data_IF_778668529976
#
_entry.id   IF_778668529976
#
_cell.length_a   1.000
_cell.length_b   1.000
_cell.length_c   1.000
_cell.angle_alpha   90.00
_cell.angle_beta   90.00
_cell.angle_gamma   90.00
#
_symmetry.space_group_name_H-M   'P 1'
#
loop_
_entity.id
_entity.type
_entity.pdbx_description
1 polymer ?
#
# COMPACT_ATOMS: atom_id res chain seq x y z
N UNK A 1 -5.39 -17.45 -12.21
CA UNK A 1 -4.23 -17.55 -13.27
C UNK A 1 -3.60 -16.08 -13.03
N UNK A 2 -2.30 -16.55 -12.57
CA UNK A 2 -1.84 -14.88 -12.46
C UNK A 2 -0.72 -14.59 -14.12
N UNK A 3 -1.38 -13.40 -13.97
CA UNK A 3 -0.44 -12.90 -15.66
C UNK A 3 0.85 -12.59 -15.38
N UNK A 4 1.40 -12.70 -16.62
CA UNK A 4 2.93 -12.31 -17.05
C UNK A 4 3.36 -11.35 -16.19
N UNK A 5 2.91 -10.19 -16.05
CA UNK A 5 3.36 -8.89 -15.07
C UNK A 5 3.28 -8.86 -13.94
N UNK A 6 2.96 -10.14 -13.16
CA UNK A 6 2.86 -10.56 -11.70
C UNK A 6 4.57 -10.91 -11.29
N UNK A 7 5.05 -12.03 -12.33
CA UNK A 7 6.50 -11.99 -12.42
C UNK A 7 7.43 -10.95 -12.60
N UNK A 8 6.91 -10.00 -13.34
CA UNK A 8 7.88 -9.03 -13.73
C UNK A 8 8.11 -8.20 -12.96
N UNK A 9 6.84 -8.05 -11.50
CA UNK A 9 6.68 -7.73 -10.30
C UNK A 9 7.37 -8.10 -8.93
N UNK A 10 7.42 -9.10 -9.01
CA UNK A 10 8.25 -9.93 -7.74
C UNK A 10 9.16 -9.45 -7.89
N UNK A 11 9.97 -9.03 -6.36
CA UNK A 11 11.37 -8.52 -6.52
C UNK A 11 11.69 -7.45 -7.28
N UNK A 12 10.87 -6.56 -7.92
CA UNK A 12 11.03 -5.07 -8.23
C UNK A 12 11.80 -4.30 -6.96
N UNK A 13 12.82 -3.21 -7.17
CA UNK A 13 12.48 -2.54 -6.05
C UNK A 13 12.17 -1.55 -5.92
N UNK A 14 11.27 -1.17 -5.05
CA UNK A 14 10.30 0.19 -4.95
C UNK A 14 11.79 1.34 -4.99
N UNK A 15 11.29 2.03 -5.87
CA UNK A 15 12.16 3.51 -6.02
C UNK A 15 12.09 4.18 -5.06
N UNK A 16 12.89 5.28 -4.63
CA UNK A 16 12.92 6.69 -3.69
C UNK A 16 11.44 7.20 -3.90
N UNK A 17 10.73 7.44 -3.10
CA UNK A 17 9.23 8.75 -2.88
C UNK A 17 9.55 9.24 -2.04
N UNK A 18 9.03 10.93 -1.78
CA UNK A 18 8.16 11.61 -0.67
C UNK A 18 7.15 12.13 -1.08
N UNK A 19 6.14 11.89 -0.45
CA UNK A 19 4.85 12.33 -0.33
C UNK A 19 4.61 13.29 0.98
N UNK A 20 3.27 13.84 0.79
CA UNK A 20 3.05 14.31 2.44
C UNK A 20 1.67 13.52 2.66
N UNK A 21 2.17 13.28 4.09
CA UNK A 21 0.56 12.51 4.87
C UNK A 21 -0.51 12.65 5.21
N UNK A 22 -1.43 12.52 5.72
CA UNK A 22 -2.48 12.69 5.91
C UNK A 22 -2.49 13.72 7.36
N UNK A 23 -1.32 13.93 7.78
CA UNK A 23 -0.84 14.57 9.15
C UNK A 23 -0.49 16.20 8.39
N UNK A 24 -0.20 16.59 7.43
CA UNK A 24 0.16 17.35 6.84
C UNK A 24 2.07 17.52 6.71
N UNK A 25 2.57 16.31 7.35
CA UNK A 25 3.78 15.94 7.47
C UNK A 25 4.45 15.59 6.24
N UNK A 26 5.86 15.97 5.68
CA UNK A 26 6.55 15.23 5.00
C UNK A 26 6.59 13.48 4.93
N UNK A 27 6.63 12.67 4.19
CA UNK A 27 7.01 11.30 4.49
C UNK A 27 7.52 11.03 3.03
N UNK A 28 8.94 10.10 3.39
CA UNK A 28 9.56 9.76 2.80
C UNK A 28 9.92 8.59 2.83
N UNK A 29 10.29 7.60 1.72
CA UNK A 29 10.70 6.15 2.11
C UNK A 29 11.86 5.61 3.11
N UNK A 30 12.10 6.81 3.51
CA UNK A 30 13.33 7.01 4.73
C UNK A 30 12.43 6.19 6.08
N UNK A 31 11.40 6.91 6.27
CA UNK A 31 10.40 6.42 6.92
C UNK A 31 9.90 4.96 7.15
N UNK A 32 10.42 4.41 6.03
CA UNK A 32 9.79 3.08 6.00
C UNK A 32 11.31 2.14 6.29
N UNK A 33 12.71 2.67 6.77
CA UNK A 33 13.58 1.94 6.51
C UNK A 33 13.76 1.08 7.55
N UNK A 34 14.16 -0.27 7.68
CA UNK A 34 14.09 -1.42 8.67
C UNK A 34 12.61 -2.05 8.92
N UNK A 35 11.63 -1.52 8.27
CA UNK A 35 10.15 -1.71 8.11
C UNK A 35 9.58 -2.52 7.02
N UNK A 36 8.54 -3.57 6.93
CA UNK A 36 8.01 -4.07 6.31
C UNK A 36 6.69 -3.23 5.96
N UNK A 37 5.90 -3.11 4.68
CA UNK A 37 4.96 -2.38 4.51
C UNK A 37 4.23 -3.27 3.23
N UNK A 38 2.71 -2.86 3.47
CA UNK A 38 1.77 -3.38 2.31
C UNK A 38 1.57 -2.20 1.81
N UNK A 39 1.94 -1.48 0.47
CA UNK A 39 1.38 -0.74 -0.34
C UNK A 39 0.28 -0.70 -1.20
N UNK A 40 -1.14 0.15 -0.85
CA UNK A 40 -1.99 -0.19 -2.01
C UNK A 40 -2.22 1.45 -2.67
N UNK A 41 -3.03 1.41 -4.05
CA UNK A 41 -3.63 3.39 -4.73
C UNK A 41 -5.01 2.90 -4.59
N UNK A 42 -5.55 4.28 -4.51
CA UNK A 42 -7.24 4.86 -3.66
C UNK A 42 -7.07 5.84 -3.94
N UNK A 43 -8.33 6.06 -4.43
CA UNK A 43 -9.12 8.16 -3.56
C UNK A 43 -9.96 7.66 -2.93
N UNK A 44 -10.38 9.32 -2.45
CA UNK A 44 -11.39 8.96 -1.69
C UNK A 44 -12.83 8.87 -1.50
N UNK A 45 -13.13 9.25 -2.93
CA UNK A 45 -14.08 9.53 -3.63
C UNK A 45 -15.16 7.99 -3.95
N UNK A 46 -13.64 7.18 -4.34
CA UNK A 46 -14.04 5.67 -4.79
C UNK A 46 -14.85 4.91 -3.76
N UNK A 47 -16.02 4.91 -4.67
CA UNK A 47 -17.30 4.27 -3.82
C UNK A 47 -16.91 2.85 -3.77
N UNK A 48 -17.28 1.88 -3.56
CA UNK A 48 -17.41 0.05 -3.55
C UNK A 48 -16.00 -0.28 -3.39
N UNK A 49 -15.16 -0.60 -4.60
CA UNK A 49 -13.81 -1.64 -4.20
C UNK A 49 -12.75 -1.28 -3.42
N UNK A 50 -12.74 0.23 -3.51
CA UNK A 50 -11.59 1.25 -2.55
C UNK A 50 -11.94 0.91 -1.24
N UNK A 51 -13.07 1.12 -0.88
CA UNK A 51 -13.90 1.34 0.05
C UNK A 51 -13.86 -0.41 0.81
N UNK A 52 -14.00 -1.79 0.10
CA UNK A 52 -13.22 -2.78 0.66
C UNK A 52 -12.47 -3.20 0.82
N UNK A 53 -11.33 -2.52 -0.12
CA UNK A 53 -10.19 -2.90 0.23
C UNK A 53 -9.42 -1.99 1.43
N UNK A 54 -9.81 -0.71 1.63
CA UNK A 54 -9.69 -0.45 2.74
C UNK A 54 -10.02 -0.83 4.32
N UNK A 55 -11.45 -1.27 4.31
CA UNK A 55 -11.98 -2.31 5.24
C UNK A 55 -10.72 -3.06 5.89
N UNK A 56 -10.60 -3.94 4.26
CA UNK A 56 -9.40 -5.45 4.30
C UNK A 56 -8.14 -4.70 5.17
N UNK A 57 -7.57 -3.76 4.93
CA UNK A 57 -6.33 -3.00 5.46
C UNK A 57 -6.56 -2.86 6.97
N UNK A 58 -7.58 -2.20 7.27
CA UNK A 58 -8.31 -2.28 8.32
C UNK A 58 -7.85 -3.40 9.40
N UNK A 59 -8.35 -4.61 8.99
CA UNK A 59 -7.54 -6.30 9.52
C UNK A 59 -6.69 -5.88 9.83
N UNK A 60 -5.94 -5.81 8.50
CA UNK A 60 -4.32 -5.99 8.49
C UNK A 60 -3.46 -4.76 9.91
N UNK A 61 -3.69 -3.63 9.29
CA UNK A 61 -3.97 -2.68 10.75
C UNK A 61 -3.69 -2.79 11.92
N UNK A 62 -5.25 -3.86 12.33
CA UNK A 62 -5.45 -4.29 14.01
C UNK A 62 -4.57 -5.38 13.94
N UNK A 63 -4.59 -6.41 13.27
CA UNK A 63 -3.43 -7.31 13.30
C UNK A 63 -1.78 -6.87 13.98
N UNK A 64 -1.72 -6.06 12.95
CA UNK A 64 -0.17 -5.81 13.67
C UNK A 64 -0.18 -4.51 14.48
N UNK A 65 -1.19 -3.65 15.29
CA UNK A 65 -1.25 -2.85 15.67
C UNK A 65 0.25 -2.45 16.89
N UNK A 66 0.20 -3.65 17.37
CA UNK A 66 1.70 -4.25 18.14
C UNK A 66 2.87 -4.02 17.62
N UNK A 67 3.10 -4.60 16.53
CA UNK A 67 4.06 -4.58 15.78
C UNK A 67 5.27 -3.68 15.13
N UNK A 68 6.08 -3.12 15.74
CA UNK A 68 6.53 -1.24 15.67
C UNK A 68 7.19 -2.21 13.68
N UNK A 69 6.96 -3.16 13.21
CA UNK A 69 8.27 -3.32 11.92
C UNK A 69 7.29 -3.56 11.08
N UNK A 70 5.83 -2.93 10.80
CA UNK A 70 4.87 -3.06 9.82
C UNK A 70 3.93 -1.57 9.81
N UNK A 71 4.58 -1.41 8.23
CA UNK A 71 3.39 0.12 8.02
C UNK A 71 2.36 -0.66 6.88
N UNK A 72 1.52 0.43 6.88
CA UNK A 72 0.65 0.66 5.69
C UNK A 72 0.75 1.56 4.97
N UNK A 73 0.18 1.60 4.01
CA UNK A 73 0.93 2.95 2.92
C UNK A 73 -0.26 2.57 1.50
N UNK A 74 -1.02 4.21 1.69
CA UNK A 74 -1.75 3.83 0.96
C UNK A 74 -1.86 5.55 0.24
N UNK A 75 -1.53 5.33 -1.29
CA UNK A 75 -1.31 6.57 -2.11
C UNK A 75 -2.07 7.21 -3.02
N UNK A 76 -3.02 8.00 -2.43
CA UNK A 76 -4.30 9.22 -3.18
C UNK A 76 -3.46 9.01 -4.83
N UNK A 77 -4.93 8.59 -6.20
CA UNK A 77 -4.11 8.78 -7.28
C UNK A 77 -5.29 9.87 -8.19
N UNK A 78 -5.73 10.49 -6.94
CA UNK A 78 -6.76 12.07 -7.32
C UNK A 78 -6.52 12.62 -6.35
N UNK A 79 -5.04 12.97 -6.41
CA UNK A 79 -4.08 14.48 -5.38
C UNK A 79 -4.89 15.90 -5.87
N UNK A 80 -5.61 15.89 -6.98
CA UNK A 80 -6.29 17.51 -6.65
C UNK A 80 -7.27 17.59 -6.03
N UNK A 81 -8.26 16.45 -5.46
CA UNK A 81 -9.46 16.28 -4.67
C UNK A 81 -8.86 16.11 -3.27
N UNK A 82 -7.91 14.89 -3.31
CA UNK A 82 -7.14 14.51 -1.88
C UNK A 82 -6.47 14.82 -1.38
N UNK A 83 -6.73 16.46 -0.83
CA UNK A 83 -5.02 16.71 -0.27
C UNK A 83 -5.59 16.67 1.50
N UNK A 84 -4.60 17.15 1.71
CA UNK A 84 -4.72 16.64 3.64
C UNK A 84 -5.90 16.57 4.04
N UNK A 85 -6.64 17.43 4.40
CA UNK A 85 -8.29 17.16 5.06
C UNK A 85 -8.92 15.97 4.34
N UNK A 86 -9.04 15.66 3.46
CA UNK A 86 -9.59 14.82 2.97
C UNK A 86 -9.19 13.35 3.03
N UNK A 87 -7.71 13.27 2.97
CA UNK A 87 -6.80 12.29 3.67
C UNK A 87 -6.99 11.97 4.84
N UNK A 88 -6.96 12.74 5.65
CA UNK A 88 -7.59 12.69 7.42
C UNK A 88 -8.88 12.43 7.63
N UNK A 89 -9.63 12.89 6.91
CA UNK A 89 -11.25 12.62 7.30
C UNK A 89 -11.18 11.10 6.85
N UNK A 90 -10.83 10.60 5.15
CA UNK A 90 -10.61 8.99 5.23
C UNK A 90 -10.06 8.31 6.34
N UNK A 91 -8.94 8.49 6.50
CA UNK A 91 -8.38 7.47 7.67
C UNK A 91 -8.75 7.63 8.88
N UNK A 92 -9.24 8.78 9.48
CA UNK A 92 -9.94 8.57 10.27
C UNK A 92 -11.45 7.91 10.89
N UNK A 93 -11.96 7.70 9.21
CA UNK A 93 -12.99 6.60 9.28
C UNK A 93 -13.02 5.21 9.55
N UNK A 94 -11.64 5.45 9.27
CA UNK A 94 -11.13 3.86 9.54
C UNK A 94 -10.14 3.21 10.51
N UNK A 95 -10.19 4.41 11.38
CA UNK A 95 -9.55 4.58 12.99
C UNK A 95 -8.06 4.00 12.22
N UNK A 96 -7.50 4.72 11.20
CA UNK A 96 -6.17 4.50 10.85
C UNK A 96 -4.98 5.62 11.94
N UNK A 97 -4.33 4.59 12.28
CA UNK A 97 -3.06 5.03 13.30
C UNK A 97 -1.99 6.08 12.56
N UNK A 98 -2.17 7.31 12.35
CA UNK A 98 -1.13 7.54 11.26
C UNK A 98 0.15 7.55 11.46
N UNK A 99 1.13 7.40 12.55
CA UNK A 99 2.01 6.19 12.54
C UNK A 99 2.12 5.05 11.76
N UNK A 100 1.07 4.32 11.79
CA UNK A 100 1.11 2.85 11.42
C UNK A 100 0.78 2.76 9.73
N UNK A 101 -0.54 3.54 9.53
CA UNK A 101 -1.15 3.70 8.49
C UNK A 101 -0.89 5.29 7.81
N UNK A 102 -0.62 4.93 6.96
CA UNK A 102 -0.20 6.08 6.52
C UNK A 102 -0.77 6.36 4.84
N UNK A 103 -1.47 7.25 4.88
CA UNK A 103 -1.88 7.89 3.35
C UNK A 103 -1.56 9.18 3.01
N UNK A 104 -1.35 9.01 1.95
CA UNK A 104 0.11 10.21 0.80
C UNK A 104 -0.45 11.00 0.21
N UNK A 105 -0.19 12.24 -0.77
CA UNK A 105 -0.62 12.83 -1.56
C UNK A 105 0.31 13.31 -1.89
N UNK A 106 0.67 14.09 -3.14
CA UNK A 106 1.31 14.66 -4.00
C UNK A 106 1.49 15.03 -5.36
N UNK A 107 2.38 15.08 -6.01
CA UNK A 107 1.95 15.57 -7.62
C UNK A 107 1.62 14.67 -8.17
N UNK A 108 0.60 14.36 -8.99
CA UNK A 108 0.16 13.69 -9.86
C UNK A 108 0.70 12.83 -10.65
N UNK A 109 1.87 13.31 -11.21
CA UNK A 109 2.77 12.27 -12.40
C UNK A 109 3.53 11.46 -11.44
N UNK A 110 4.16 12.15 -10.36
CA UNK A 110 5.03 11.37 -9.33
C UNK A 110 4.07 9.99 -9.24
N UNK A 111 2.75 10.55 -8.23
CA UNK A 111 2.03 9.11 -8.13
C UNK A 111 1.76 8.32 -9.08
N UNK A 112 1.74 8.77 -10.27
CA UNK A 112 1.25 8.14 -11.42
C UNK A 112 2.45 6.74 -12.23
N UNK A 113 3.65 7.49 -11.90
CA UNK A 113 5.37 7.10 -12.09
C UNK A 113 5.23 5.86 -11.06
N UNK A 114 5.16 5.75 -10.01
CA UNK A 114 5.23 5.03 -8.19
C UNK A 114 4.28 4.19 -9.01
N UNK A 115 2.92 4.64 -9.37
CA UNK A 115 1.77 2.98 -9.67
C UNK A 115 2.67 2.03 -10.92
N UNK A 116 2.83 2.89 -12.04
CA UNK A 116 3.18 2.12 -13.11
C UNK A 116 4.70 1.62 -13.46
N UNK A 117 5.80 2.09 -12.73
CA UNK A 117 6.67 1.82 -12.44
C UNK A 117 8.06 1.59 -11.50
N UNK A 118 6.97 2.01 -10.41
CA UNK A 118 7.57 1.13 -9.50
C UNK A 118 6.94 0.19 -8.29
N UNK A 119 5.61 -0.10 -8.75
CA UNK A 119 4.68 -0.99 -8.48
C UNK A 119 4.54 -2.06 -9.73
N UNK A 120 4.95 -1.55 -10.79
CA UNK A 120 4.50 -2.32 -11.80
C UNK A 120 2.95 -2.28 -12.33
N UNK A 121 1.82 -1.56 -11.90
CA UNK A 121 0.41 -1.62 -12.07
C UNK A 121 0.24 -1.00 -13.10
N UNK A 122 -1.43 -1.61 -13.85
CA UNK A 122 -1.98 -1.10 -15.09
C UNK A 122 -1.78 0.42 -14.91
N UNK A 123 -1.63 1.16 -15.84
CA UNK A 123 -1.97 2.13 -16.56
C UNK A 123 -3.51 2.54 -16.44
N UNK A 124 -4.00 3.70 -15.81
CA UNK A 124 -5.62 3.60 -16.15
C UNK A 124 -5.97 5.15 -16.83
N UNK A 125 -6.22 4.36 -18.16
CA UNK A 125 -6.32 5.55 -19.12
C UNK A 125 -7.77 6.63 -18.94
N UNK A 126 -8.88 6.00 -18.64
CA UNK A 126 -9.99 6.69 -17.82
C UNK A 126 -10.79 5.64 -17.06
N UNK A 127 -11.89 6.69 -16.51
CA UNK A 127 -12.63 6.20 -15.16
C UNK A 127 -13.88 4.94 -15.82
N UNK A 128 -13.76 4.28 -15.41
CA UNK A 128 -14.46 2.74 -15.65
C UNK A 128 -13.48 1.69 -16.28
N UNK A 129 -12.11 1.75 -16.67
CA UNK A 129 -11.10 1.18 -17.56
C UNK A 129 -10.88 0.13 -16.60
N UNK A 130 -10.87 -1.22 -17.12
CA UNK A 130 -10.63 -2.44 -16.61
C UNK A 130 -9.46 -2.43 -15.89
N UNK A 131 -8.73 -1.53 -16.26
CA UNK A 131 -7.40 -1.64 -15.57
C UNK A 131 -7.46 -0.45 -13.87
N UNK A 132 -8.32 -0.07 -14.02
CA UNK A 132 -8.40 0.93 -12.54
C UNK A 132 -9.25 -0.36 -11.51
N UNK A 133 -9.90 -0.68 -11.99
CA UNK A 133 -10.32 -2.04 -10.80
C UNK A 133 -8.98 -2.77 -10.62
N UNK A 134 -7.74 -3.37 -11.66
CA UNK A 134 -6.71 -4.00 -10.81
C UNK A 134 -5.65 -3.35 -10.45
N UNK A 135 -6.25 -2.03 -10.53
CA UNK A 135 -4.96 -0.83 -9.83
C UNK A 135 -5.44 -0.92 -8.37
N UNK A 136 -6.68 -0.95 -8.23
CA UNK A 136 -7.51 -0.62 -6.91
C UNK A 136 -7.23 -1.77 -6.06
N UNK A 137 -7.69 -3.25 -6.88
CA UNK A 137 -7.58 -4.34 -5.60
C UNK A 137 -6.34 -4.97 -5.21
N UNK A 138 -5.15 -3.99 -5.73
CA UNK A 138 -3.63 -4.66 -5.90
C UNK A 138 -3.12 -4.06 -4.30
N UNK A 139 -2.80 -5.18 -3.62
CA UNK A 139 -1.53 -4.94 -2.59
C UNK A 139 -0.47 -5.65 -2.55
N UNK A 140 0.49 -4.92 -2.33
CA UNK A 140 2.09 -5.51 -2.21
C UNK A 140 2.25 -5.23 -1.10
N UNK A 141 2.87 -6.20 -1.01
CA UNK A 141 3.84 -6.62 0.36
C UNK A 141 5.13 -6.30 -0.01
N UNK A 142 6.38 -5.25 0.64
CA UNK A 142 7.36 -4.64 0.32
C UNK A 142 8.13 -4.92 1.91
N UNK A 143 9.16 -5.51 1.43
CA UNK A 143 9.95 -6.23 2.60
C UNK A 143 11.14 -4.98 2.71
N UNK A 144 11.95 -5.33 4.03
CA UNK A 144 12.93 -4.28 4.73
C UNK A 144 13.95 -3.77 3.37
N UNK A 145 14.09 -4.54 2.20
CA UNK A 145 15.63 -4.27 1.19
C UNK A 145 14.75 -3.86 -0.26
N UNK A 146 12.84 -3.29 -0.18
CA UNK A 146 12.12 -2.58 -0.40
C UNK A 146 11.91 -3.22 -1.77
N UNK A 147 11.83 -4.51 -1.73
CA UNK A 147 11.74 -5.74 -2.84
C UNK A 147 10.18 -5.78 -2.51
N UNK A 148 9.29 -6.09 -4.04
CA UNK A 148 8.02 -6.24 -3.75
C UNK A 148 7.97 -7.99 -3.54
N UNK A 149 7.82 -8.74 -2.16
CA UNK A 149 7.44 -9.88 -2.15
C UNK A 149 6.14 -10.50 -2.08
N UNK A 150 5.28 -10.25 -2.49
CA UNK A 150 3.99 -10.46 -2.57
C UNK A 150 2.77 -9.81 -3.27
N UNK A 151 1.93 -10.36 -4.18
CA UNK A 151 0.77 -9.43 -4.43
C UNK A 151 -0.73 -10.11 -4.19
N UNK A 152 -1.66 -9.48 -3.47
CA UNK A 152 -2.51 -10.02 -3.18
C UNK A 152 -3.96 -8.98 -3.84
N UNK A 153 -5.22 -9.80 -3.43
CA UNK A 153 -6.49 -9.23 -3.78
C UNK A 153 -7.05 -8.53 -2.48
N UNK A 154 -7.18 -7.53 -2.05
CA UNK A 154 -7.34 -6.65 -1.43
C UNK A 154 -9.24 -6.93 -1.03
N UNK A 155 -10.01 -7.18 -2.11
CA UNK A 155 -11.25 -7.55 -2.27
C UNK A 155 -11.51 -9.07 -1.58
N UNK A 156 -10.29 -9.92 -1.50
CA UNK A 156 -10.34 -11.13 -1.03
C UNK A 156 -10.27 -11.65 0.44
N UNK A 157 -10.93 -11.72 1.76
CA UNK A 157 -10.86 -11.84 2.97
C UNK A 157 -9.93 -13.36 2.90
N UNK A 158 -9.93 -14.24 2.07
CA UNK A 158 -9.23 -15.37 2.27
C UNK A 158 -7.73 -15.10 1.55
N UNK A 159 -7.16 -14.04 0.84
CA UNK A 159 -6.32 -13.28 0.41
C UNK A 159 -5.65 -12.69 1.26
N UNK A 160 -6.17 -11.58 1.76
CA UNK A 160 -5.65 -10.93 3.48
C UNK A 160 -5.47 -11.96 4.62
N UNK A 161 -5.96 -13.26 4.59
CA UNK A 161 -5.24 -14.05 5.54
C UNK A 161 -3.98 -14.63 5.27
N UNK A 162 -3.74 -14.72 3.92
CA UNK A 162 -2.90 -15.25 3.32
C UNK A 162 -1.70 -13.72 3.60
N UNK A 163 -1.95 -12.76 3.52
CA UNK A 163 -1.33 -11.52 3.23
C UNK A 163 -0.72 -11.41 5.03
N UNK A 164 -1.61 -11.75 5.95
CA UNK A 164 -1.44 -11.22 7.02
C UNK A 164 -0.13 -12.93 7.69
N UNK A 165 -0.46 -14.06 7.14
CA UNK A 165 0.17 -15.37 7.29
C UNK A 165 1.57 -14.67 6.47
N UNK A 166 1.78 -13.98 5.60
CA UNK A 166 3.02 -14.22 4.86
C UNK A 166 3.59 -13.01 5.81
N UNK A 167 3.22 -11.84 5.82
CA UNK A 167 3.52 -11.19 6.83
C UNK A 167 4.58 -11.66 7.86
N UNK A 168 3.78 -12.07 8.92
CA UNK A 168 4.48 -13.25 10.09
C UNK A 168 5.44 -13.85 9.45
N UNK A 169 5.49 -14.31 8.03
CA UNK A 169 6.52 -15.47 7.84
C UNK A 169 8.01 -14.58 7.66
N UNK A 170 7.59 -13.39 6.66
CA UNK A 170 8.64 -12.58 6.48
C UNK A 170 9.73 -11.85 7.61
N UNK A 171 8.29 -11.92 8.66
CA UNK A 171 9.45 -10.69 10.36
C UNK A 171 10.07 -12.54 10.50
N UNK A 172 9.19 -13.34 10.83
CA UNK A 172 10.47 -14.45 11.38
C UNK A 172 11.41 -14.96 10.28
N UNK A 173 11.52 -14.47 9.46
CA UNK A 173 13.19 -14.81 8.58
C UNK A 173 14.04 -13.84 8.85
N UNK A 174 13.44 -12.27 8.92
CA UNK A 174 14.59 -11.35 9.53
C UNK A 174 15.22 -11.75 11.22
N UNK A 175 14.44 -12.27 12.43
CA UNK A 175 14.44 -12.59 13.36
C UNK A 175 15.68 -13.84 13.31
N UNK A 176 14.96 -14.77 12.77
CA UNK A 176 16.18 -15.51 12.51
C UNK A 176 17.58 -15.49 12.00
N UNK A 177 17.68 -14.40 10.86
CA UNK A 177 19.18 -13.63 10.36
C UNK A 177 19.78 -12.54 11.08
N UNK A 178 18.91 -12.55 12.27
CA UNK A 178 19.15 -11.59 13.25
C UNK A 178 20.77 -12.85 14.61
N UNK A 179 20.18 -14.00 14.68
CA UNK A 179 20.39 -14.88 16.02
C UNK A 179 21.39 -15.86 15.43
N UNK A 180 22.15 -15.27 14.12
CA UNK A 180 23.58 -15.88 13.79
C UNK A 180 24.95 -15.26 14.04
#
# INVERSE_FOLDING_TARGET
MQGQWQFDTLYHKVPPFSFTSQTGASFSQKELQGKVFVANFFYTSCQGICKQVSTQLARVHDAFRLQPDVRLVSFTVNPEQDQVPQLKEYSDSFRADPSRWIFLTGPKPQIQALAAQGFKLPVVAAAGDSAELELHKQLMLVDKQKRIRGIYDGTSAKEIDRLITEINVLLSEYETDHGK
#
